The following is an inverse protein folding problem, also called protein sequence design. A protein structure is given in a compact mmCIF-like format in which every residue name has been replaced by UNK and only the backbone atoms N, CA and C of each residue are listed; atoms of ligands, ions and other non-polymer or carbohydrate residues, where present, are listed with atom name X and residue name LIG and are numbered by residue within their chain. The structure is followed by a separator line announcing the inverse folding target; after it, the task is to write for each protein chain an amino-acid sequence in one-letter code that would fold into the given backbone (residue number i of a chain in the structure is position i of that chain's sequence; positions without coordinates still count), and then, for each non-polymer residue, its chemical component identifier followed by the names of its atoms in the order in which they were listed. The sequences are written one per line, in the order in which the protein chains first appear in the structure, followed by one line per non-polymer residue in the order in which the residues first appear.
data_IF_814969637235
#
_entry.id   IF_814969637235
#
_cell.length_a   1.000
_cell.length_b   1.000
_cell.length_c   1.000
_cell.angle_alpha   90.00
_cell.angle_beta   90.00
_cell.angle_gamma   90.00
#
_symmetry.space_group_name_H-M   'P 1'
#
loop_
_entity.id
_entity.type
_entity.pdbx_description
1 polymer ?
#
# COMPACT_ATOMS: atom_id res chain seq x y z
N UNK A 1 3.00 12.72 10.88
CA UNK A 1 4.23 12.35 9.76
C UNK A 1 3.32 13.54 9.00
N UNK A 2 4.32 14.14 8.08
CA UNK A 2 3.78 15.19 7.14
C UNK A 2 3.61 14.55 6.04
N UNK A 3 3.35 15.00 4.45
CA UNK A 3 3.56 14.99 3.25
C UNK A 3 5.07 13.71 2.46
N UNK A 4 5.91 14.60 3.33
CA UNK A 4 7.70 14.32 2.84
C UNK A 4 7.56 12.85 3.97
N UNK A 5 7.02 12.71 5.16
CA UNK A 5 7.51 11.57 5.89
C UNK A 5 7.22 10.52 5.63
N UNK A 6 5.52 10.19 4.54
CA UNK A 6 4.83 9.23 4.30
C UNK A 6 5.83 8.86 2.98
N UNK A 7 5.76 9.94 1.80
CA UNK A 7 6.35 9.11 0.84
C UNK A 7 8.23 8.76 0.98
N UNK A 8 8.52 9.36 2.24
CA UNK A 8 10.10 8.74 2.08
C UNK A 8 9.33 7.51 2.64
N UNK A 9 8.71 6.83 3.57
CA UNK A 9 8.28 5.65 4.44
C UNK A 9 7.73 4.82 3.27
N UNK A 10 7.00 5.28 2.03
CA UNK A 10 7.09 4.73 1.13
C UNK A 10 8.16 4.31 0.44
N UNK A 11 8.92 5.18 0.36
CA UNK A 11 10.09 4.86 -0.45
C UNK A 11 10.90 3.77 -0.12
N UNK A 12 11.27 4.01 1.30
CA UNK A 12 11.78 2.84 2.31
C UNK A 12 11.08 1.38 2.01
N UNK A 13 9.41 1.43 2.10
CA UNK A 13 9.13 0.47 1.76
C UNK A 13 9.32 -0.82 0.35
N UNK A 14 9.32 0.58 -0.56
CA UNK A 14 9.51 -0.17 -2.03
C UNK A 14 11.13 -0.80 -2.17
N UNK A 15 12.21 0.08 -1.57
CA UNK A 15 13.41 -0.43 -1.40
C UNK A 15 13.30 -1.84 -1.01
N UNK A 16 12.73 -1.91 0.31
CA UNK A 16 12.52 -2.92 1.19
C UNK A 16 12.05 -4.15 0.03
N UNK A 17 11.14 -4.01 -0.57
CA UNK A 17 10.46 -5.24 -1.49
C UNK A 17 11.51 -5.43 -2.71
N UNK A 18 11.88 -4.59 -3.58
CA UNK A 18 12.45 -4.60 -4.25
C UNK A 18 13.72 -5.12 -5.05
N UNK A 19 14.50 -4.28 -3.61
CA UNK A 19 15.84 -3.93 -4.05
C UNK A 19 16.03 -5.03 -2.88
N UNK A 20 15.99 -5.35 -2.13
CA UNK A 20 16.26 -6.18 -0.59
C UNK A 20 15.39 -7.96 -1.14
N UNK A 21 14.27 -7.87 -0.81
CA UNK A 21 13.12 -8.34 -1.24
C UNK A 21 13.35 -9.82 -2.35
N UNK A 22 13.19 -8.83 -3.66
CA UNK A 22 13.23 -9.62 -4.97
C UNK A 22 14.90 -9.25 -5.43
N UNK A 23 15.56 -8.57 -5.22
CA UNK A 23 16.62 -8.45 -6.18
C UNK A 23 17.98 -8.98 -5.42
N UNK A 24 17.54 -9.12 -3.87
CA UNK A 24 19.16 -10.09 -3.41
C UNK A 24 18.30 -11.24 -2.70
N UNK A 25 17.50 -11.67 -2.20
CA UNK A 25 16.98 -12.98 -1.33
C UNK A 25 16.26 -13.49 -2.16
N UNK A 26 15.54 -13.05 -3.02
CA UNK A 26 14.51 -13.91 -4.10
C UNK A 26 12.80 -13.75 -3.55
N UNK A 27 12.31 -13.71 -4.21
CA UNK A 27 10.77 -13.77 -3.70
C UNK A 27 10.25 -14.84 -3.02
N UNK A 28 10.27 -16.28 -2.29
CA UNK A 28 10.42 -17.10 -2.18
C UNK A 28 11.06 -17.40 -0.83
N UNK A 29 12.34 -16.50 -0.35
CA UNK A 29 12.32 -16.65 0.67
C UNK A 29 12.48 -14.88 1.58
N UNK A 30 11.90 -14.03 0.97
CA UNK A 30 11.23 -12.93 1.27
C UNK A 30 9.70 -12.45 1.58
N UNK A 31 8.74 -13.66 1.26
CA UNK A 31 7.49 -13.93 1.44
C UNK A 31 6.90 -12.80 2.68
N UNK A 32 7.41 -12.87 3.78
CA UNK A 32 7.27 -12.49 5.25
C UNK A 32 7.69 -10.38 4.89
N UNK A 33 8.95 -10.07 3.97
CA UNK A 33 9.13 -8.45 4.15
C UNK A 33 8.33 -8.23 2.98
N UNK A 34 7.82 -8.95 2.20
CA UNK A 34 7.40 -8.64 0.45
C UNK A 34 5.62 -8.39 1.61
N UNK A 35 4.62 -9.48 2.08
CA UNK A 35 3.62 -8.99 2.99
C UNK A 35 3.70 -7.78 4.03
N UNK A 36 4.65 -7.37 4.79
CA UNK A 36 5.25 -6.68 5.83
C UNK A 36 5.36 -5.24 5.43
N UNK A 37 6.03 -5.01 3.58
CA UNK A 37 6.12 -3.92 3.29
C UNK A 37 5.13 -3.63 2.17
N UNK A 38 4.36 -4.56 1.47
CA UNK A 38 3.41 -3.97 0.56
C UNK A 38 2.33 -3.50 0.83
N UNK A 39 1.70 -4.11 2.04
CA UNK A 39 0.59 -3.49 2.82
C UNK A 39 0.64 -2.30 3.41
N UNK A 40 1.74 -1.95 4.22
CA UNK A 40 2.02 -0.68 4.91
C UNK A 40 2.79 0.52 3.89
N UNK A 41 3.64 -0.12 2.81
CA UNK A 41 3.85 1.33 1.64
C UNK A 41 2.65 1.67 1.07
N UNK A 42 1.65 0.90 0.73
CA UNK A 42 0.59 1.36 -0.48
C UNK A 42 -0.49 2.42 0.67
N UNK A 43 -0.12 2.09 2.10
CA UNK A 43 -0.78 3.31 2.87
C UNK A 43 -0.34 4.33 3.30
N UNK A 44 0.89 4.74 3.50
CA UNK A 44 1.72 5.48 3.33
C UNK A 44 1.45 5.92 2.04
N UNK A 45 1.73 5.90 0.86
CA UNK A 45 1.08 6.49 -0.44
C UNK A 45 0.13 7.14 -0.07
N UNK A 46 -0.56 6.19 0.52
CA UNK A 46 -2.22 6.94 0.40
C UNK A 46 -2.63 7.67 1.38
N UNK A 47 -2.39 7.68 2.56
CA UNK A 47 -1.56 8.95 3.72
C UNK A 47 -1.32 9.95 3.07
N UNK A 48 -0.25 10.20 2.11
CA UNK A 48 0.53 11.08 1.71
C UNK A 48 -0.53 11.99 0.56
N UNK A 49 -1.03 11.06 -0.13
CA UNK A 49 -2.31 11.37 -1.37
C UNK A 49 -3.65 12.10 -0.31
N UNK A 50 -3.75 11.33 0.68
CA UNK A 50 -5.26 12.08 1.56
C UNK A 50 -4.63 13.80 2.19
N UNK A 51 -3.25 13.53 2.80
CA UNK A 51 -3.06 14.78 3.50
C UNK A 51 -2.97 15.95 2.15
N UNK A 52 -2.31 15.51 0.71
CA UNK A 52 -2.66 16.73 -0.35
C UNK A 52 -3.67 17.06 -0.64
N UNK A 53 -4.96 16.06 -0.69
CA UNK A 53 -6.29 16.66 -0.65
C UNK A 53 -6.93 17.16 0.71
N UNK A 54 -6.36 17.83 1.46
CA UNK A 54 -6.41 18.43 2.39
C UNK A 54 -7.62 16.88 3.22
N UNK A 55 -7.60 15.48 3.12
CA UNK A 55 -8.62 14.89 3.15
C UNK A 55 -8.95 14.51 4.69
N UNK A 56 -7.55 14.61 5.17
CA UNK A 56 -6.99 14.18 6.45
C UNK A 56 -6.25 15.25 7.14
N UNK A 57 -6.17 15.60 8.64
CA UNK A 57 -5.12 16.42 9.16
C UNK A 57 -4.09 15.70 8.92
N UNK A 58 -3.07 17.19 9.19
CA UNK A 58 -1.46 16.85 9.00
C UNK A 58 -1.47 15.96 10.32
N UNK A 59 -0.31 15.11 10.72
CA UNK A 59 0.26 14.30 11.50
C UNK A 59 -1.01 13.28 11.61
N UNK A 60 -2.09 12.85 11.04
CA UNK A 60 -3.19 11.81 11.23
C UNK A 60 -2.12 10.74 10.14
N UNK A 61 -2.54 9.10 10.39
CA UNK A 61 -2.08 8.10 9.75
C UNK A 61 -2.85 7.06 9.44
N UNK A 62 -3.29 6.76 8.14
CA UNK A 62 -3.86 5.61 8.14
C UNK A 62 -3.55 4.15 9.15
N UNK A 63 -4.94 3.86 9.24
CA UNK A 63 -4.44 2.40 10.07
C UNK A 63 -4.50 0.96 8.96
N UNK A 64 -3.09 0.35 8.92
CA UNK A 64 -3.55 -0.94 8.26
C UNK A 64 -4.57 -2.01 8.02
N UNK A 65 -5.02 -1.69 10.06
CA UNK A 65 -5.92 -2.60 10.46
C UNK A 65 -7.08 -2.70 9.65
N UNK A 66 -7.38 -1.58 9.11
CA UNK A 66 -8.76 -0.97 8.55
C UNK A 66 -9.21 -1.61 7.53
N UNK A 67 -7.89 -2.02 6.65
CA UNK A 67 -8.58 -2.72 5.18
C UNK A 67 -8.02 -4.29 5.30
N UNK A 68 -8.71 -4.87 6.81
CA UNK A 68 -9.21 -6.41 6.53
C UNK A 68 -10.56 -6.69 6.51
N UNK A 69 -10.96 -5.42 6.22
CA UNK A 69 -12.28 -6.08 5.67
C UNK A 69 -13.00 -4.55 4.99
N UNK A 70 -14.44 -4.56 3.90
CA UNK A 70 -14.81 -3.72 3.20
C UNK A 70 -15.31 -2.44 3.88
N UNK A 71 -15.38 -2.84 5.54
CA UNK A 71 -15.88 -1.34 5.98
C UNK A 71 -14.91 -0.50 6.39
N UNK A 72 -13.52 -0.37 5.91
CA UNK A 72 -13.04 0.24 5.75
C UNK A 72 -13.46 1.58 4.97
N UNK A 73 -14.62 1.22 3.88
CA UNK A 73 -14.62 2.63 3.13
C UNK A 73 -15.58 3.67 3.75
N UNK A 74 -15.94 2.92 4.91
CA UNK A 74 -16.77 3.88 6.55
C UNK A 74 -16.03 4.78 6.76
N UNK A 75 -14.98 4.40 6.65
CA UNK A 75 -13.40 5.29 7.70
C UNK A 75 -12.69 6.17 6.67
N UNK A 76 -12.35 5.38 5.68
CA UNK A 76 -11.86 6.61 4.64
C UNK A 76 -12.66 7.56 4.15
N UNK A 77 -12.08 9.17 3.76
CA UNK A 77 -13.21 10.18 3.87
C UNK A 77 -12.92 9.82 2.06
N UNK A 78 -13.84 10.49 1.65
CA UNK A 78 -14.15 10.34 0.14
C UNK A 78 -13.17 11.33 -0.97
N UNK A 79 -12.66 10.70 -1.77
CA UNK A 79 -11.51 10.96 -2.58
C UNK A 79 -11.87 10.23 -3.96
N UNK A 80 -11.22 10.42 -5.18
CA UNK A 80 -11.66 9.61 -6.50
C UNK A 80 -10.86 8.87 -6.95
N UNK A 81 -11.63 7.52 -7.43
CA UNK A 81 -11.81 5.95 -7.47
C UNK A 81 -11.86 5.69 -6.40
N UNK A 82 -12.22 6.18 -4.86
CA UNK A 82 -12.45 5.57 -3.76
C UNK A 82 -12.93 3.67 -3.93
N UNK A 83 -14.24 3.98 -4.42
CA UNK A 83 -14.89 2.80 -5.36
C UNK A 83 -13.82 1.66 -5.61
N UNK A 84 -12.92 2.18 -6.13
CA UNK A 84 -12.06 1.08 -7.14
C UNK A 84 -10.46 0.90 -6.06
N UNK A 85 -10.26 1.63 -5.63
CA UNK A 85 -8.95 1.91 -5.01
C UNK A 85 -9.08 1.02 -3.02
N UNK A 86 -10.19 1.16 -2.99
CA UNK A 86 -10.91 0.62 -1.49
C UNK A 86 -10.82 -1.09 -1.40
N UNK A 87 -12.04 -1.93 -2.29
CA UNK A 87 -11.68 -2.39 -2.74
C UNK A 87 -10.14 -3.65 -2.77
N UNK A 88 -8.93 -3.18 -3.91
CA UNK A 88 -7.63 -3.64 -4.08
C UNK A 88 -7.10 -3.51 -2.87
N UNK A 89 -6.91 -2.43 -1.69
CA UNK A 89 -6.11 -1.83 -0.74
C UNK A 89 -6.84 -3.23 -0.12
N UNK A 90 -8.11 -3.85 0.48
CA UNK A 90 -8.33 -4.69 0.79
C UNK A 90 -7.95 -6.32 0.52
N UNK A 91 -7.85 -6.15 -0.68
CA UNK A 91 -7.46 -7.18 -1.38
C UNK A 91 -5.65 -7.82 -0.96
N UNK A 92 -5.44 -6.58 -0.87
CA UNK A 92 -4.05 -6.73 -0.99
C UNK A 92 -3.57 -6.87 0.51
N UNK A 93 -3.88 -5.96 1.48
CA UNK A 93 -3.96 -6.01 2.66
C UNK A 93 -4.49 -7.76 3.53
N UNK A 94 -5.09 -8.37 2.84
CA UNK A 94 -5.50 -9.82 2.74
C UNK A 94 -4.61 -10.83 2.55
N UNK A 95 -4.09 -10.53 1.06
CA UNK A 95 -2.59 -11.26 0.70
C UNK A 95 -1.76 -11.50 1.78
N UNK A 96 -1.51 -10.07 1.97
CA UNK A 96 0.08 -9.54 2.78
C UNK A 96 -0.10 -10.14 4.30
N UNK A 97 -1.26 -10.61 4.77
CA UNK A 97 -1.19 -10.82 6.11
C UNK A 97 -1.05 -12.53 6.30
N UNK A 98 -1.70 -13.39 4.82
CA UNK A 98 -1.44 -14.44 4.69
C UNK A 98 0.51 -14.77 4.21
N UNK A 99 0.89 -13.93 3.45
CA UNK A 99 2.32 -13.85 3.40
C UNK A 99 3.39 -13.60 4.64
N UNK A 100 2.74 -12.68 5.26
CA UNK A 100 3.51 -12.15 6.77
C UNK A 100 3.26 -13.89 7.80
N UNK A 101 1.99 -14.03 8.16
CA UNK A 101 2.27 -15.03 9.12
C UNK A 101 1.33 -16.64 8.97
N UNK A 102 1.28 -16.49 7.90
CA UNK A 102 0.56 -18.33 7.20
C UNK A 102 1.78 -18.95 6.74
N UNK A 103 1.25 -20.20 5.89
CA UNK A 103 2.15 -21.33 5.77
C UNK A 103 2.93 -20.72 4.27
N UNK A 104 3.86 -20.89 3.97
CA UNK A 104 5.27 -20.32 2.54
C UNK A 104 3.75 -20.37 1.59
N UNK A 105 3.83 -19.46 0.59
CA UNK A 105 2.91 -19.63 -0.55
C UNK A 105 3.84 -20.15 -1.50
N UNK A 106 3.28 -20.37 -2.68
CA UNK A 106 3.50 -20.76 -3.73
C UNK A 106 3.84 -19.07 -4.91
N UNK A 107 4.89 -19.04 -5.62
CA UNK A 107 5.19 -17.85 -6.20
C UNK A 107 4.14 -16.86 -6.48
N UNK A 108 3.29 -17.52 -7.36
CA UNK A 108 2.17 -17.01 -7.88
C UNK A 108 0.94 -15.79 -6.99
N UNK A 109 0.94 -16.56 -5.66
CA UNK A 109 0.22 -15.28 -4.57
C UNK A 109 1.41 -14.36 -4.50
N UNK A 110 2.95 -14.97 -4.12
CA UNK A 110 4.05 -13.41 -3.86
C UNK A 110 3.84 -12.43 -5.10
N UNK A 111 3.76 -13.06 -6.41
CA UNK A 111 3.31 -12.23 -7.65
C UNK A 111 2.17 -11.55 -7.61
N UNK A 112 1.04 -12.09 -7.20
CA UNK A 112 -0.43 -11.16 -7.04
C UNK A 112 -0.42 -10.09 -6.30
N UNK A 113 0.38 -10.33 -5.14
CA UNK A 113 0.28 -9.38 -3.79
C UNK A 113 1.86 -8.09 -4.50
N UNK A 114 2.59 -8.93 -5.44
CA UNK A 114 4.11 -7.62 -5.96
C UNK A 114 2.80 -7.06 -7.07
N UNK A 115 2.16 -7.22 -7.94
CA UNK A 115 1.19 -6.96 -8.79
C UNK A 115 -0.07 -6.24 -8.37
N UNK A 116 -0.72 -6.27 -7.27
CA UNK A 116 -1.56 -5.71 -7.02
C UNK A 116 -0.87 -4.40 -6.29
N UNK A 117 -0.18 -4.66 -5.74
CA UNK A 117 1.03 -3.34 -4.97
C UNK A 117 1.54 -2.34 -6.34
N UNK A 118 1.97 -2.52 -7.63
CA UNK A 118 2.21 -2.11 -8.39
C UNK A 118 1.05 -1.28 -8.71
N UNK A 119 0.09 -1.91 -9.28
CA UNK A 119 -1.52 -1.66 -9.68
C UNK A 119 -1.81 -0.44 -8.79
N UNK A 120 -2.09 -0.37 -7.69
CA UNK A 120 -2.56 0.61 -6.57
C UNK A 120 -1.55 1.90 -6.53
N UNK A 121 -0.37 1.55 -6.82
CA UNK A 121 0.80 2.78 -6.93
C UNK A 121 0.96 3.62 -7.61
N UNK A 122 0.31 3.12 -8.77
CA UNK A 122 0.27 3.59 -10.30
C UNK A 122 -1.20 4.51 -10.18
N UNK A 123 -2.30 4.23 -9.83
CA UNK A 123 -3.56 4.27 -9.02
C UNK A 123 -3.59 5.87 -8.46
N UNK A 124 -2.81 5.83 -7.04
CA UNK A 124 -2.66 7.12 -6.35
C UNK A 124 -1.50 7.91 -7.25
N UNK A 125 -0.45 7.55 -8.00
CA UNK A 125 0.10 8.47 -8.16
C UNK A 125 -0.17 9.15 -9.13
N UNK A 126 -0.93 8.81 -10.35
CA UNK A 126 -1.84 9.18 -11.33
C UNK A 126 -3.02 10.90 -10.48
N UNK A 127 -3.57 10.24 -9.83
CA UNK A 127 -4.63 10.96 -9.19
C UNK A 127 -3.51 12.38 -7.96
N UNK A 128 -2.28 11.99 -7.51
CA UNK A 128 -1.53 12.80 -7.35
C UNK A 128 -0.81 13.90 -8.34
N UNK A 129 -0.27 13.55 -9.52
CA UNK A 129 0.03 14.10 -10.61
C UNK A 129 -1.10 15.42 -10.93
N UNK A 130 -2.06 14.87 -11.19
CA UNK A 130 -3.22 15.29 -11.46
C UNK A 130 -3.68 16.80 -10.19
N UNK A 131 -3.08 16.40 -9.06
CA UNK A 131 -3.73 17.68 -8.16
C UNK A 131 -2.73 18.57 -8.28
N UNK A 132 -1.37 17.65 -8.57
CA UNK A 132 -0.23 19.32 -8.31
C UNK A 132 -0.42 19.96 -9.99
N UNK A 133 -1.27 19.40 -10.70
CA UNK A 133 -1.50 20.24 -12.08
C UNK A 133 -2.81 21.56 -12.05
N UNK A 134 -3.69 21.30 -10.86
CA UNK A 134 -4.32 22.39 -10.89
C UNK A 134 -3.74 23.54 -9.75
#
# INVERSE_FOLDING_TARGET
MNIDDHLKAFQEHKEAIFDWAIGVKGILNSQRIIGLHASRGIIELLSAFLHEEEKITSGAQLNHRWFKSRKCGERLPEFSKKEVITPQLVELELLCEDLTYGKKKPPKDIERAIRLFNEIEKEISELREHHEKK
#
